data_IF_062101700245
#
_entry.id   IF_062101700245
#
_cell.length_a   1.000
_cell.length_b   1.000
_cell.length_c   1.000
_cell.angle_alpha   90.00
_cell.angle_beta   90.00
_cell.angle_gamma   90.00
#
_symmetry.space_group_name_H-M   'P 1'
#
loop_
_entity.id
_entity.type
_entity.pdbx_description
1 polymer ?
#
# COMPACT_ATOMS: atom_id res chain seq x y z
N UNK A 1 22.31 22.47 -32.96
CA UNK A 1 21.67 21.31 -33.30
C UNK A 1 22.03 20.22 -32.01
N UNK A 2 23.55 19.88 -32.08
CA UNK A 2 24.47 18.97 -31.63
C UNK A 2 24.02 19.37 -29.72
N UNK A 3 24.13 21.00 -29.06
CA UNK A 3 23.93 20.93 -27.68
C UNK A 3 22.03 20.77 -27.38
N UNK A 4 21.51 21.10 -28.12
CA UNK A 4 19.80 20.67 -27.74
C UNK A 4 20.18 18.69 -27.69
N UNK A 5 20.80 18.20 -28.60
CA UNK A 5 20.45 16.37 -28.95
C UNK A 5 20.90 15.89 -27.33
N UNK A 6 21.94 16.83 -26.93
CA UNK A 6 22.83 15.87 -25.91
C UNK A 6 21.88 16.54 -24.47
N UNK A 7 21.20 17.63 -24.64
CA UNK A 7 20.52 17.70 -23.35
C UNK A 7 19.31 17.00 -23.62
N UNK A 8 18.57 16.79 -24.56
CA UNK A 8 17.22 15.83 -25.02
C UNK A 8 18.14 14.32 -24.15
N UNK A 9 19.31 13.53 -24.66
CA UNK A 9 19.72 13.06 -24.47
C UNK A 9 19.99 12.39 -22.82
N UNK A 10 20.46 13.58 -21.95
CA UNK A 10 21.20 14.15 -20.75
C UNK A 10 19.27 13.94 -19.74
N UNK A 11 18.27 15.00 -20.19
CA UNK A 11 17.29 15.20 -19.78
C UNK A 11 16.52 13.20 -19.96
N UNK A 12 16.75 12.75 -20.66
CA UNK A 12 16.03 11.33 -20.79
C UNK A 12 16.79 10.30 -20.19
N UNK A 13 18.12 10.60 -20.05
CA UNK A 13 18.94 9.94 -19.09
C UNK A 13 18.33 9.98 -17.49
N UNK A 14 18.54 11.03 -17.42
CA UNK A 14 18.23 11.91 -15.77
C UNK A 14 16.65 11.29 -15.61
N UNK A 15 15.79 11.65 -16.21
CA UNK A 15 14.34 10.67 -15.99
C UNK A 15 13.92 9.09 -16.08
N UNK A 16 15.20 8.25 -16.98
CA UNK A 16 14.86 7.27 -16.91
C UNK A 16 15.57 6.67 -15.78
N UNK A 17 17.26 6.90 -15.10
CA UNK A 17 18.07 6.79 -14.38
C UNK A 17 17.98 7.47 -13.06
N UNK A 18 17.23 8.24 -12.76
CA UNK A 18 16.93 9.19 -12.15
C UNK A 18 16.37 8.59 -10.81
N UNK A 19 16.18 8.95 -9.31
CA UNK A 19 15.55 8.54 -8.28
C UNK A 19 13.96 8.47 -8.73
N UNK A 20 13.55 7.75 -8.69
CA UNK A 20 11.64 7.70 -8.63
C UNK A 20 10.56 7.62 -7.58
N UNK A 21 9.32 8.03 -7.07
CA UNK A 21 9.22 7.46 -6.32
C UNK A 21 8.80 6.05 -6.03
N UNK A 22 8.47 5.22 -4.59
CA UNK A 22 8.21 4.22 -4.27
C UNK A 22 6.84 4.09 -4.84
N UNK A 23 6.53 2.60 -4.94
CA UNK A 23 5.51 2.66 -5.95
C UNK A 23 4.72 1.37 -5.62
N UNK A 24 3.14 1.23 -5.35
CA UNK A 24 2.68 -0.15 -4.71
C UNK A 24 3.44 -1.36 -5.35
N UNK A 25 3.90 -1.46 -7.00
CA UNK A 25 4.30 -2.76 -7.10
C UNK A 25 5.77 -2.74 -6.56
N UNK A 26 6.46 -1.75 -6.00
CA UNK A 26 7.49 -2.14 -5.14
C UNK A 26 7.39 -2.44 -3.96
N UNK A 27 6.43 -2.94 -3.56
CA UNK A 27 6.45 -4.09 -2.26
C UNK A 27 6.54 -5.40 -3.06
N UNK A 28 5.78 -6.04 -3.84
CA UNK A 28 5.97 -6.89 -4.19
C UNK A 28 7.61 -7.39 -4.21
N UNK A 29 8.64 -6.87 -4.85
CA UNK A 29 9.87 -7.13 -4.52
C UNK A 29 10.60 -6.91 -3.33
N UNK A 30 10.42 -6.00 -2.21
CA UNK A 30 10.39 -6.30 -1.27
C UNK A 30 9.81 -7.50 -0.19
N UNK A 31 8.52 -7.71 -0.54
CA UNK A 31 7.93 -9.28 0.11
C UNK A 31 8.62 -10.39 -0.37
N UNK A 32 9.27 -10.33 -1.42
CA UNK A 32 10.19 -11.42 -1.86
C UNK A 32 11.55 -11.61 -1.20
N UNK A 33 12.18 -10.38 -0.87
CA UNK A 33 13.38 -10.58 -0.30
C UNK A 33 13.50 -10.55 1.15
N UNK A 34 11.92 -10.07 2.00
CA UNK A 34 11.47 -10.23 3.16
C UNK A 34 11.78 -11.86 3.51
N UNK A 35 11.03 -12.41 2.89
CA UNK A 35 10.28 -13.99 2.96
C UNK A 35 11.79 -14.66 3.05
N UNK A 36 12.40 -14.38 1.78
CA UNK A 36 13.60 -14.83 1.45
C UNK A 36 14.60 -14.71 2.83
N UNK A 37 14.31 -13.94 3.81
CA UNK A 37 15.26 -14.06 4.82
C UNK A 37 14.79 -14.76 5.77
N UNK A 38 13.81 -15.41 5.72
CA UNK A 38 12.95 -16.50 6.77
C UNK A 38 12.65 -15.43 8.02
N UNK A 39 11.82 -14.69 8.19
CA UNK A 39 11.48 -13.74 8.90
C UNK A 39 10.19 -14.38 9.13
N UNK A 40 9.92 -14.61 10.24
CA UNK A 40 8.10 -14.78 10.85
C UNK A 40 7.66 -13.43 10.83
N UNK A 41 7.83 -12.25 10.75
CA UNK A 41 7.14 -11.09 10.65
C UNK A 41 6.57 -11.17 8.93
N UNK A 42 5.03 -11.16 9.01
CA UNK A 42 4.45 -10.78 7.39
C UNK A 42 3.76 -9.28 7.61
N UNK A 43 4.45 -8.32 7.39
CA UNK A 43 3.96 -7.08 7.16
C UNK A 43 3.25 -6.87 6.42
N UNK A 44 2.08 -6.33 6.50
CA UNK A 44 1.12 -5.85 5.66
C UNK A 44 1.61 -4.24 5.32
N UNK A 45 2.67 -4.44 4.36
CA UNK A 45 3.06 -2.87 3.50
C UNK A 45 2.22 -2.06 2.49
N UNK A 46 1.77 -0.71 3.09
CA UNK A 46 1.35 0.20 1.92
C UNK A 46 2.20 1.15 1.46
N UNK A 47 1.83 1.82 0.35
CA UNK A 47 2.77 3.20 -0.33
C UNK A 47 1.61 3.86 -0.74
N UNK A 48 1.94 5.20 -0.30
CA UNK A 48 1.01 6.06 -0.66
C UNK A 48 1.72 7.66 -0.63
N UNK A 49 0.94 8.55 -1.87
CA UNK A 49 1.72 9.70 -1.54
C UNK A 49 0.59 10.33 -0.93
N UNK A 50 1.06 11.41 0.03
CA UNK A 50 0.56 12.88 1.51
C UNK A 50 1.40 13.69 0.80
N UNK A 51 0.31 15.10 0.62
CA UNK A 51 0.73 16.09 0.26
C UNK A 51 1.70 16.94 1.14
N UNK A 52 1.99 16.60 2.41
CA UNK A 52 2.79 17.18 3.03
C UNK A 52 4.09 16.33 3.56
N UNK A 53 3.81 15.00 3.56
CA UNK A 53 5.11 14.25 3.91
C UNK A 53 5.93 13.88 2.43
N UNK A 54 5.03 13.89 1.75
CA UNK A 54 5.34 13.08 0.19
C UNK A 54 4.81 11.46 0.50
N UNK A 55 6.39 11.03 -0.43
CA UNK A 55 6.14 9.67 -1.12
C UNK A 55 5.69 8.46 0.51
N UNK A 56 4.89 8.24 1.24
CA UNK A 56 5.04 7.60 2.63
C UNK A 56 4.72 5.91 2.24
N UNK A 57 5.79 5.57 3.37
CA UNK A 57 5.26 3.89 3.12
C UNK A 57 5.10 3.71 4.81
N UNK A 58 3.72 2.91 4.88
CA UNK A 58 3.17 2.48 6.08
C UNK A 58 3.38 0.89 6.44
N UNK A 59 4.29 0.28 7.61
CA UNK A 59 3.94 -0.93 7.41
C UNK A 59 3.63 -1.92 8.69
N UNK A 60 2.31 -2.75 8.75
CA UNK A 60 2.05 -2.93 9.70
C UNK A 60 2.63 -4.23 10.15
N UNK A 61 3.09 -4.38 11.39
CA UNK A 61 3.43 -5.70 12.02
C UNK A 61 2.14 -6.52 12.90
N UNK A 62 1.95 -7.92 12.60
CA UNK A 62 0.67 -8.92 13.23
C UNK A 62 1.75 -8.87 14.65
N UNK A 63 0.84 -8.66 15.58
CA UNK A 63 1.59 -8.60 17.04
C UNK A 63 0.31 -9.81 17.48
N UNK A 64 0.85 -11.25 16.87
CA UNK A 64 -0.57 -12.21 17.03
C UNK A 64 -0.47 -12.18 18.68
N UNK A 65 -1.36 -11.94 19.24
CA UNK A 65 -1.89 -11.97 20.98
C UNK A 65 -3.39 -13.07 20.62
N UNK A 66 -2.71 -14.35 21.02
CA UNK A 66 -3.75 -15.17 20.72
C UNK A 66 -5.06 -15.40 22.02
N UNK A 67 -4.58 -14.52 22.66
CA UNK A 67 -5.67 -14.48 23.98
C UNK A 67 -5.85 -13.23 24.53
N UNK A 68 -5.67 -11.98 24.03
CA UNK A 68 -5.86 -10.26 25.04
C UNK A 68 -4.59 -10.28 26.21
N UNK A 69 -3.81 -10.45 25.22
CA UNK A 69 -2.35 -10.38 26.32
C UNK A 69 -1.39 -8.99 25.81
N UNK A 70 -0.88 -8.83 27.22
CA UNK A 70 0.10 -7.45 26.33
C UNK A 70 1.00 -7.94 25.15
N UNK A 71 1.37 -6.60 24.91
CA UNK A 71 2.65 -6.08 23.53
C UNK A 71 3.74 -6.80 24.24
N UNK A 72 4.42 -7.66 22.85
CA UNK A 72 5.87 -8.20 23.29
C UNK A 72 6.30 -7.38 23.79
N UNK A 73 7.17 -7.63 24.77
CA UNK A 73 8.55 -6.79 25.20
C UNK A 73 9.62 -5.80 23.99
N UNK A 74 9.80 -6.85 22.91
CA UNK A 74 10.77 -6.29 22.15
C UNK A 74 9.78 -5.97 20.62
N UNK A 75 8.72 -5.44 20.74
CA UNK A 75 7.59 -4.74 19.83
C UNK A 75 8.36 -3.60 19.52
N UNK A 76 9.57 -2.95 19.88
CA UNK A 76 10.45 -1.60 19.60
C UNK A 76 11.75 -2.25 18.61
N UNK A 77 12.18 -3.56 18.78
CA UNK A 77 13.08 -4.16 18.40
C UNK A 77 12.76 -4.35 16.88
N UNK A 78 11.37 -5.27 16.70
CA UNK A 78 11.16 -5.39 15.65
C UNK A 78 10.52 -4.54 14.45
N UNK A 79 9.80 -3.45 15.53
CA UNK A 79 10.08 -2.01 14.36
C UNK A 79 11.44 -1.97 13.71
N UNK A 80 12.55 -1.87 14.52
CA UNK A 80 13.37 -1.02 14.02
C UNK A 80 14.25 -2.10 12.66
N UNK A 81 13.76 -4.06 12.91
CA UNK A 81 13.86 -4.38 12.02
C UNK A 81 12.96 -3.89 10.51
N UNK A 82 12.30 -4.10 10.89
CA UNK A 82 10.91 -3.61 9.78
C UNK A 82 11.75 -2.48 8.88
N UNK A 83 11.96 -1.64 9.65
CA UNK A 83 12.57 0.16 9.35
C UNK A 83 14.02 0.01 8.36
N UNK A 84 15.09 -1.17 9.01
CA UNK A 84 15.63 -1.70 8.65
C UNK A 84 15.59 -1.98 7.04
N UNK A 85 14.54 -3.11 7.40
CA UNK A 85 14.14 -3.59 5.77
C UNK A 85 13.67 -3.11 5.41
N UNK A 86 12.93 -2.08 5.10
CA UNK A 86 12.12 -1.11 4.18
C UNK A 86 13.61 -0.33 3.41
N UNK A 87 14.39 0.36 4.97
CA UNK A 87 15.27 1.04 3.62
C UNK A 87 16.57 0.14 2.91
N UNK A 88 16.95 -1.01 3.56
CA UNK A 88 17.49 -1.65 2.30
C UNK A 88 17.15 -1.88 1.61
N UNK A 89 15.75 -2.80 1.46
CA UNK A 89 15.14 -3.86 0.44
C UNK A 89 14.14 -2.76 -0.73
N UNK A 90 13.60 -2.15 -0.02
CA UNK A 90 12.40 -1.25 -1.12
C UNK A 90 12.66 -0.72 -2.21
N UNK A 91 12.84 -0.88 -2.95
CA UNK A 91 13.06 -0.14 -4.49
C UNK A 91 12.03 1.33 -4.67
N UNK A 92 12.59 2.36 -5.06
CA UNK A 92 11.85 3.38 -5.05
C UNK A 92 12.63 4.69 -3.83
N UNK A 93 12.27 5.63 -4.15
CA UNK A 93 12.66 6.75 -3.16
C UNK A 93 11.40 6.85 -2.13
N UNK A 94 11.50 7.04 -0.95
CA UNK A 94 10.03 7.38 -0.14
C UNK A 94 10.76 8.41 0.78
N UNK A 95 9.81 9.41 1.36
CA UNK A 95 10.41 10.55 1.81
C UNK A 95 10.21 9.88 3.87
N UNK A 96 8.78 8.91 3.93
CA UNK A 96 8.60 8.99 5.19
C UNK A 96 8.24 7.27 5.53
N UNK A 97 8.77 6.55 6.62
CA UNK A 97 8.80 5.21 6.99
C UNK A 97 7.55 5.54 8.12
N UNK A 98 6.51 4.51 8.24
CA UNK A 98 5.67 4.51 9.52
C UNK A 98 5.66 3.09 9.85
N UNK A 99 5.91 2.85 11.06
CA UNK A 99 5.80 1.21 11.33
C UNK A 99 4.82 1.26 12.37
N UNK A 100 3.49 0.35 12.56
CA UNK A 100 2.79 0.26 13.86
C UNK A 100 2.25 -0.82 13.64
N UNK A 101 1.30 -1.08 14.51
CA UNK A 101 0.78 -2.82 14.99
C UNK A 101 -0.54 -2.72 14.15
N UNK A 102 -0.41 -3.71 14.00
CA UNK A 102 -2.29 -4.28 13.70
C UNK A 102 -2.72 -5.33 14.56
N UNK A 103 -3.82 -5.36 14.82
CA UNK A 103 -4.80 -6.23 15.64
C UNK A 103 -4.77 -5.96 17.51
N UNK A 104 -3.71 -5.52 17.86
CA UNK A 104 -3.34 -5.07 19.34
C UNK A 104 -4.68 -3.90 19.54
N UNK A 105 -5.53 -4.30 20.88
CA UNK A 105 -6.06 -3.43 21.74
C UNK A 105 -5.59 -1.99 21.88
N UNK A 106 -4.74 -1.68 21.73
CA UNK A 106 -3.40 -0.96 21.54
C UNK A 106 -2.58 -0.54 20.56
N UNK A 107 -2.22 0.77 20.33
CA UNK A 107 -1.58 1.01 19.29
C UNK A 107 -0.53 1.63 19.31
N UNK A 108 0.39 0.98 18.50
CA UNK A 108 1.54 1.81 18.42
C UNK A 108 2.15 2.15 17.66
N UNK A 109 3.19 2.86 17.31
CA UNK A 109 3.61 3.57 15.66
C UNK A 109 4.56 4.26 16.37
N UNK A 110 5.93 3.78 15.24
CA UNK A 110 7.24 4.85 14.96
C UNK A 110 7.34 5.12 13.63
N UNK A 111 7.69 6.14 13.44
CA UNK A 111 7.87 6.73 12.35
C UNK A 111 9.87 7.22 12.09
N UNK A 112 9.62 7.29 10.58
CA UNK A 112 11.85 8.00 10.38
C UNK A 112 11.61 8.35 8.97
N UNK A 113 11.65 9.59 9.14
CA UNK A 113 11.53 10.30 7.68
C UNK A 113 13.62 9.47 7.25
N UNK A 114 13.63 10.13 6.20
CA UNK A 114 14.95 9.48 5.37
C UNK A 114 15.94 9.88 6.10
N UNK A 115 16.58 11.06 6.24
CA UNK A 115 17.24 11.43 6.91
C UNK A 115 17.57 10.60 8.01
N UNK A 116 16.54 10.28 9.23
CA UNK A 116 17.04 9.33 10.17
C UNK A 116 17.37 8.62 9.77
N UNK A 117 16.97 7.60 9.03
CA UNK A 117 17.12 6.45 8.04
C UNK A 117 18.55 6.19 7.98
N UNK A 118 19.21 7.16 7.40
CA UNK A 118 20.24 7.20 6.95
C UNK A 118 21.45 7.07 8.08
N UNK A 119 21.18 8.36 9.04
CA UNK A 119 21.63 8.13 10.16
C UNK A 119 21.63 7.24 11.06
N UNK A 120 20.91 6.13 11.21
CA UNK A 120 20.38 4.93 11.79
C UNK A 120 21.16 3.70 11.18
N UNK A 121 20.77 3.93 9.86
CA UNK A 121 21.25 2.45 9.19
C UNK A 121 22.38 2.54 8.24
N UNK A 122 23.01 4.11 7.94
CA UNK A 122 23.57 4.22 7.14
C UNK A 122 23.40 4.10 5.35
N UNK A 123 24.19 4.49 4.72
CA UNK A 123 24.00 4.67 3.49
C UNK A 123 23.01 3.57 2.73
N UNK A 124 21.50 4.43 2.04
CA UNK A 124 21.16 3.05 1.09
C UNK A 124 22.18 2.08 0.00
N UNK A 125 21.60 1.10 -0.10
CA UNK A 125 22.13 0.37 -1.53
C UNK A 125 22.40 1.25 -2.70
N UNK A 126 22.93 1.06 -3.42
CA UNK A 126 23.06 2.13 -4.47
C UNK A 126 22.36 1.59 -5.58
N UNK A 127 21.72 2.03 -6.50
CA UNK A 127 20.50 1.97 -7.32
C UNK A 127 18.98 1.56 -6.57
N UNK A 128 19.08 1.35 -5.83
CA UNK A 128 17.53 1.16 -5.11
C UNK A 128 16.45 2.26 -5.72
N UNK A 129 17.06 3.40 -5.87
CA UNK A 129 15.95 4.90 -5.77
C UNK A 129 15.66 4.71 -7.43
N UNK A 130 16.60 4.28 -8.12
CA UNK A 130 16.43 4.06 -9.60
C UNK A 130 15.94 3.33 -10.20
N UNK A 131 16.25 1.91 -9.22
CA UNK A 131 15.98 0.38 -9.89
C UNK A 131 14.51 0.94 -10.62
N UNK A 132 14.37 -0.01 -11.91
CA UNK A 132 13.40 0.08 -12.65
C UNK A 132 12.30 -0.54 -11.92
N UNK A 133 11.05 -0.02 -12.34
CA UNK A 133 9.66 -0.65 -12.21
C UNK A 133 9.36 -1.90 -12.26
N UNK A 134 9.52 -2.80 -11.61
CA UNK A 134 9.11 -4.56 -11.49
C UNK A 134 7.61 -4.25 -11.82
N UNK A 135 7.50 -4.99 -13.10
CA UNK A 135 6.17 -5.82 -13.63
C UNK A 135 5.82 -6.97 -14.40
N UNK A 136 5.07 -7.36 -13.90
CA UNK A 136 4.87 -8.83 -14.81
C UNK A 136 4.75 -8.87 -16.16
N UNK A 137 4.74 -9.68 -16.91
CA UNK A 137 4.66 -9.63 -18.24
C UNK A 137 3.23 -10.18 -18.77
N UNK A 138 2.25 -9.23 -18.20
CA UNK A 138 1.03 -9.53 -17.94
C UNK A 138 0.56 -10.43 -18.87
N UNK A 139 -1.11 -10.72 -18.47
CA UNK A 139 -1.96 -11.18 -19.18
C UNK A 139 -3.22 -9.69 -19.65
N UNK A 140 -2.94 -9.53 -20.63
CA UNK A 140 -3.18 -8.30 -21.36
C UNK A 140 -4.96 -7.99 -21.42
N UNK A 141 -5.77 -8.67 -21.24
CA UNK A 141 -7.11 -9.01 -20.98
C UNK A 141 -7.92 -8.41 -19.66
N UNK A 142 -6.99 -8.72 -18.55
CA UNK A 142 -6.96 -8.92 -16.74
C UNK A 142 -6.64 -7.32 -16.81
N UNK A 143 -5.12 -7.07 -17.07
CA UNK A 143 -4.06 -6.20 -16.80
C UNK A 143 -4.09 -4.85 -17.78
N UNK A 144 -3.86 -4.09 -17.61
CA UNK A 144 -3.21 -3.02 -18.60
C UNK A 144 -1.53 -3.32 -18.77
N UNK A 145 -0.43 -3.22 -19.44
CA UNK A 145 0.36 -4.15 -19.65
C UNK A 145 1.33 -3.20 -18.93
N UNK A 146 2.05 -3.75 -18.12
CA UNK A 146 3.05 -2.64 -17.25
C UNK A 146 2.59 -1.80 -15.42
N UNK A 147 1.22 -2.45 -15.48
CA UNK A 147 0.75 -2.12 -13.98
C UNK A 147 0.89 -2.79 -13.25
N UNK A 148 0.88 -4.24 -13.33
CA UNK A 148 1.24 -4.98 -11.79
C UNK A 148 2.55 -5.97 -11.76
N UNK A 149 2.82 -6.10 -10.26
CA UNK A 149 3.79 -7.25 -9.91
C UNK A 149 3.55 -8.06 -9.42
N UNK A 150 3.95 -9.68 -9.57
CA UNK A 150 3.65 -10.89 -8.65
C UNK A 150 4.23 -10.92 -7.14
N UNK A 151 3.81 -11.54 -6.55
CA UNK A 151 4.39 -11.25 -5.05
C UNK A 151 3.73 -12.85 -4.82
N UNK A 152 4.71 -13.99 -4.75
CA UNK A 152 4.20 -15.21 -4.99
C UNK A 152 3.38 -16.07 -5.75
N UNK A 153 2.88 -16.68 -5.83
CA UNK A 153 1.97 -17.33 -6.77
C UNK A 153 0.33 -16.88 -6.79
N UNK A 154 -0.04 -16.33 -5.70
CA UNK A 154 -1.19 -16.37 -5.32
C UNK A 154 -1.94 -14.59 -5.82
N UNK A 155 -0.88 -13.56 -5.75
CA UNK A 155 -1.15 -12.54 -5.55
C UNK A 155 -0.23 -11.26 -6.10
N UNK A 156 -0.82 -10.40 -7.01
CA UNK A 156 0.08 -8.97 -7.82
C UNK A 156 -0.74 -7.89 -7.38
N UNK A 157 0.62 -7.32 -7.00
CA UNK A 157 0.62 -5.82 -6.53
C UNK A 157 0.72 -5.07 -8.00
N UNK A 158 -0.30 -3.82 -7.99
CA UNK A 158 -0.80 -3.12 -8.85
C UNK A 158 -0.44 -1.49 -8.35
N UNK A 159 -0.13 -0.78 -9.16
CA UNK A 159 -0.14 0.66 -9.42
C UNK A 159 -1.28 1.71 -8.91
N UNK A 160 -2.48 0.93 -9.76
CA UNK A 160 -4.06 1.45 -10.16
C UNK A 160 -5.20 0.64 -9.65
N UNK A 161 -5.84 1.39 -8.64
CA UNK A 161 -7.07 0.30 -8.67
C UNK A 161 -8.05 0.49 -10.49
N UNK A 162 -8.54 -0.91 -10.05
CA UNK A 162 -9.55 -1.13 -11.24
C UNK A 162 -10.46 0.43 -11.31
N UNK A 163 -10.95 0.71 -12.59
CA UNK A 163 -12.07 2.23 -13.07
C UNK A 163 -13.76 1.44 -12.04
N UNK A 164 -13.70 0.16 -11.62
CA UNK A 164 -15.36 0.81 -10.97
C UNK A 164 -14.51 0.55 -9.72
N UNK A 165 -13.77 0.87 -9.20
CA UNK A 165 -13.58 1.16 -7.51
C UNK A 165 -12.93 2.57 -7.43
N UNK A 166 -12.93 3.11 -8.26
CA UNK A 166 -13.15 4.67 -7.95
C UNK A 166 -13.89 5.21 -8.91
N UNK A 167 -15.08 4.78 -8.80
CA UNK A 167 -16.44 5.53 -9.13
C UNK A 167 -17.51 5.99 -8.15
N UNK A 168 -18.48 6.60 -8.89
CA UNK A 168 -19.68 7.77 -7.66
C UNK A 168 -20.11 6.28 -6.86
N UNK A 169 -20.73 5.60 -7.15
CA UNK A 169 -21.45 4.60 -6.80
C UNK A 169 -20.28 3.80 -5.74
N UNK A 170 -18.98 3.49 -5.99
CA UNK A 170 -18.24 3.04 -4.57
C UNK A 170 -18.34 4.06 -3.73
N UNK A 171 -17.76 5.41 -3.60
CA UNK A 171 -17.83 6.59 -3.30
C UNK A 171 -19.25 6.33 -2.45
N UNK A 172 -20.36 6.16 -2.92
CA UNK A 172 -21.21 6.79 -1.77
C UNK A 172 -21.60 5.51 -1.13
N UNK A 173 -21.20 4.13 -1.66
CA UNK A 173 -21.15 2.81 -0.30
C UNK A 173 -20.30 3.04 0.20
N UNK A 174 -18.75 3.73 0.58
CA UNK A 174 -17.99 3.70 1.12
C UNK A 174 -18.58 4.72 2.16
N UNK A 175 -19.03 6.40 1.49
CA UNK A 175 -19.89 7.41 2.51
C UNK A 175 -20.84 6.29 3.79
N UNK A 176 -21.50 5.60 3.35
CA UNK A 176 -22.68 4.83 3.84
C UNK A 176 -21.79 3.69 4.71
N UNK A 177 -21.14 2.84 4.42
CA UNK A 177 -20.39 2.14 5.71
C UNK A 177 -19.65 2.95 6.32
N UNK A 178 -18.90 3.83 6.06
CA UNK A 178 -18.14 4.84 6.89
C UNK A 178 -18.34 5.86 6.95
N UNK A 179 -19.30 6.41 8.02
CA UNK A 179 -19.89 7.77 8.53
C UNK A 179 -18.65 8.78 8.86
N UNK A 180 -17.62 8.31 8.87
CA UNK A 180 -16.62 9.04 9.17
C UNK A 180 -15.58 10.03 8.29
N UNK A 181 -16.09 8.95 6.66
CA UNK A 181 -15.66 8.98 5.44
C UNK A 181 -16.37 10.08 4.63
N UNK A 182 -17.87 10.82 5.33
CA UNK A 182 -18.95 11.65 4.67
C UNK A 182 -18.42 12.71 3.82
N UNK A 183 -16.90 12.95 4.07
CA UNK A 183 -16.64 14.74 3.56
C UNK A 183 -15.86 14.30 2.77
N UNK A 184 -15.55 13.47 1.71
CA UNK A 184 -14.20 12.69 1.10
C UNK A 184 -15.27 12.98 0.02
N UNK A 185 -14.80 14.10 -0.93
CA UNK A 185 -15.63 14.25 -2.03
C UNK A 185 -14.91 13.31 -3.60
N UNK A 186 -13.92 12.36 -2.99
CA UNK A 186 -13.23 11.63 -3.70
C UNK A 186 -12.30 10.60 -2.50
N UNK A 187 -12.09 9.21 -3.04
CA UNK A 187 -11.61 8.88 -2.16
C UNK A 187 -10.24 9.20 -2.46
N UNK A 188 -9.01 9.00 -1.90
CA UNK A 188 -7.28 9.40 -2.54
C UNK A 188 -7.11 7.72 -3.55
N UNK A 189 -5.74 8.39 -3.57
CA UNK A 189 -4.96 7.59 -4.60
C UNK A 189 -5.04 6.02 -3.24
N UNK A 190 -5.08 5.12 -4.37
CA UNK A 190 -5.16 3.72 -3.49
C UNK A 190 -3.08 3.77 -2.69
N UNK A 191 -3.57 3.14 -1.44
CA UNK A 191 -2.29 3.01 -0.87
C UNK A 191 -1.22 1.29 -1.45
N UNK A 192 -2.25 0.43 -1.85
CA UNK A 192 -2.17 -0.44 -2.06
C UNK A 192 -3.49 -1.50 -2.85
N UNK A 193 -3.03 -2.02 -4.49
CA UNK A 193 -4.22 -2.58 -4.98
C UNK A 193 -3.44 -4.19 -5.27
N UNK A 194 -4.26 -5.30 -4.57
CA UNK A 194 -3.97 -6.52 -4.38
C UNK A 194 -5.38 -7.09 -5.82
N UNK A 195 -4.80 -8.07 -6.66
CA UNK A 195 -4.88 -9.12 -7.64
C UNK A 195 -4.98 -10.12 -6.62
N UNK A 196 -5.75 -11.00 -6.58
CA UNK A 196 -5.70 -12.43 -5.32
C UNK A 196 -6.00 -13.50 -6.91
N UNK A 197 -5.19 -14.10 -7.27
CA UNK A 197 -5.66 -15.37 -8.22
C UNK A 197 -5.93 -16.44 -7.37
N UNK A 198 -6.77 -16.98 -8.13
CA UNK A 198 -7.23 -18.43 -7.55
C UNK A 198 -8.71 -18.24 -6.99
N UNK A 199 -8.62 -19.56 -5.75
CA UNK A 199 -10.08 -19.56 -5.49
C UNK A 199 -10.92 -18.43 -4.98
N UNK A 200 -10.42 -17.45 -5.09
CA UNK A 200 -11.26 -16.22 -5.30
C UNK A 200 -10.85 -15.40 -5.75
N UNK A 201 -10.62 -14.98 -7.35
CA UNK A 201 -10.51 -14.21 -8.05
C UNK A 201 -11.58 -12.70 -7.43
N UNK A 202 -10.51 -11.75 -6.66
CA UNK A 202 -10.76 -10.45 -6.62
C UNK A 202 -9.71 -10.09 -6.19
N UNK A 203 -10.38 -8.43 -6.67
CA UNK A 203 -9.31 -7.35 -6.44
C UNK A 203 -9.54 -6.45 -4.69
N UNK A 204 -8.60 -6.42 -4.04
CA UNK A 204 -8.42 -5.08 -3.13
C UNK A 204 -8.07 -3.45 -3.39
N UNK A 205 -8.35 -2.94 -2.82
CA UNK A 205 -7.70 -2.00 -2.76
C UNK A 205 -7.79 -1.09 -1.40
N UNK A 206 -6.83 -0.44 -0.34
CA UNK A 206 -6.58 0.24 0.48
C UNK A 206 -6.11 1.38 0.22
N UNK A 207 -7.42 2.03 1.36
CA UNK A 207 -7.01 3.68 0.83
C UNK A 207 -6.70 4.09 2.27
N UNK A 208 -5.26 4.92 2.04
CA UNK A 208 -5.23 5.54 3.88
C UNK A 208 -5.81 6.86 3.48
N UNK A 209 -6.34 7.32 4.99
CA UNK A 209 -6.89 8.79 4.92
C UNK A 209 -6.19 9.07 5.82
N UNK A 210 -4.85 9.05 6.92
CA UNK A 210 -4.33 10.39 7.45
C UNK A 210 -2.26 9.02 7.76
N UNK A 211 -2.09 10.11 7.98
CA UNK A 211 -0.48 9.54 8.02
C UNK A 211 -0.21 9.20 9.63
N UNK A 212 -0.43 7.94 9.90
CA UNK A 212 -0.69 7.71 11.13
C UNK A 212 0.30 7.57 12.23
N UNK A 213 1.39 8.72 12.33
CA UNK A 213 2.36 8.59 13.18
C UNK A 213 2.11 8.61 15.01
N UNK A 214 1.39 9.62 15.23
CA UNK A 214 0.60 9.37 16.56
C UNK A 214 -0.79 8.11 16.97
N UNK A 215 -1.29 8.22 15.81
CA UNK A 215 -3.02 7.60 15.94
C UNK A 215 -3.01 6.53 15.09
N UNK A 216 -4.37 5.61 15.08
CA UNK A 216 -4.60 4.62 14.58
C UNK A 216 -4.27 4.86 12.77
N UNK A 217 -3.66 4.46 11.98
CA UNK A 217 -4.46 4.61 10.36
C UNK A 217 -6.26 4.42 10.05
N UNK A 218 -6.37 5.59 9.74
CA UNK A 218 -7.50 6.08 9.52
C UNK A 218 -7.84 4.98 7.97
N UNK A 219 -8.26 4.07 7.50
CA UNK A 219 -8.27 3.22 6.59
C UNK A 219 -9.66 2.72 5.38
N UNK A 220 -10.05 2.85 4.40
CA UNK A 220 -10.94 2.27 3.71
C UNK A 220 -10.22 1.12 3.10
N UNK A 221 -11.28 -0.23 2.64
CA UNK A 221 -10.53 -1.39 2.50
C UNK A 221 -11.81 -1.54 1.61
N UNK A 222 -11.47 -1.96 0.13
CA UNK A 222 -12.56 -2.65 -1.02
C UNK A 222 -12.06 -3.48 -0.87
N UNK A 223 -12.96 -4.61 -1.44
CA UNK A 223 -12.80 -6.09 -1.55
C UNK A 223 -13.73 -6.11 -2.73
N UNK A 224 -13.24 -5.97 -4.31
CA UNK A 224 -14.23 -6.88 -5.30
C UNK A 224 -14.38 -7.61 -5.83
N UNK A 225 -15.13 -9.00 -5.84
CA UNK A 225 -15.37 -10.43 -6.87
C UNK A 225 -16.04 -9.98 -7.88
N UNK A 226 -16.22 -11.38 -8.79
CA UNK A 226 -17.27 -11.20 -9.58
C UNK A 226 -18.19 -12.05 -9.10
N UNK A 227 -18.88 -12.93 -7.99
CA UNK A 227 -19.97 -12.98 -7.22
C UNK A 227 -20.65 -11.70 -7.24
N UNK A 228 -22.20 -12.12 -7.92
CA UNK A 228 -23.29 -11.00 -7.61
C UNK A 228 -23.52 -10.69 -6.22
N UNK A 229 -23.50 -12.04 -5.29
CA UNK A 229 -24.01 -11.62 -4.08
C UNK A 229 -22.78 -10.85 -3.15
N UNK A 230 -21.69 -11.03 -3.42
CA UNK A 230 -20.37 -10.35 -2.97
C UNK A 230 -19.74 -9.68 -3.64
N UNK A 231 -20.04 -8.56 -4.70
CA UNK A 231 -19.84 -8.00 -5.28
C UNK A 231 -19.05 -6.82 -4.80
N UNK A 232 -19.26 -6.06 -4.41
CA UNK A 232 -18.36 -5.32 -3.24
C UNK A 232 -18.49 -4.78 -1.42
N UNK A 233 -17.10 -5.70 -1.28
CA UNK A 233 -17.29 -5.48 0.34
C UNK A 233 -16.25 -4.12 0.79
N UNK A 234 -17.29 -3.15 1.77
CA UNK A 234 -16.61 -1.95 2.06
C UNK A 234 -16.27 -2.64 3.62
N UNK A 235 -15.14 -2.07 4.33
CA UNK A 235 -14.65 -2.61 5.43
C UNK A 235 -13.92 -1.09 5.35
N UNK A 236 -13.95 -0.49 6.46
CA UNK A 236 -12.85 0.55 7.16
C UNK A 236 -12.87 0.96 8.54
N UNK A 237 -11.74 1.13 8.96
CA UNK A 237 -10.83 1.60 10.38
C UNK A 237 -11.29 2.57 10.29
N UNK A 238 -11.81 3.76 10.37
CA UNK A 238 -11.37 5.24 10.69
C UNK A 238 -12.08 5.79 11.94
N UNK A 239 -11.07 6.30 12.89
CA UNK A 239 -11.36 7.05 13.94
C UNK A 239 -11.71 5.82 15.03
N UNK A 240 -10.70 4.52 15.23
CA UNK A 240 -10.79 3.50 15.63
C UNK A 240 -12.24 2.75 15.53
N UNK A 241 -13.00 2.87 14.95
CA UNK A 241 -13.93 2.51 15.00
C UNK A 241 -14.14 1.81 13.52
N UNK A 242 -14.38 0.13 13.46
CA UNK A 242 -14.54 -0.76 12.40
C UNK A 242 -15.55 -0.92 11.99
N UNK A 243 -16.20 -0.89 10.74
CA UNK A 243 -17.05 -1.19 10.09
C UNK A 243 -17.29 -2.10 9.04
N UNK A 244 -17.78 -2.50 8.76
CA UNK A 244 -18.33 -3.54 7.28
C UNK A 244 -19.20 -4.02 6.46
N UNK A 245 -19.48 -3.63 5.62
CA UNK A 245 -20.94 -4.02 4.87
C UNK A 245 -20.35 -4.70 3.12
N UNK A 246 -20.97 -5.77 2.75
CA UNK A 246 -20.55 -6.32 1.35
C UNK A 246 -22.31 -6.27 0.96
N UNK A 247 -22.06 -5.51 -0.49
CA UNK A 247 -23.13 -5.24 -1.23
C UNK A 247 -23.33 -6.37 -2.36
N UNK A 248 -24.31 -6.20 -2.32
CA UNK A 248 -24.87 -6.97 -4.15
C UNK A 248 -24.44 -6.26 -4.75
N UNK A 249 -24.25 -7.02 -6.50
CA UNK A 249 -24.09 -6.10 -7.70
C UNK A 249 -25.52 -5.00 -7.84
N UNK A 250 -26.40 -5.69 -6.95
CA UNK A 250 -28.12 -4.36 -7.98
C UNK A 250 -27.73 -3.25 -6.93
N UNK A 251 -27.10 -3.68 -5.51
CA UNK A 251 -27.08 -2.89 -4.69
C UNK A 251 -25.98 -1.35 -5.08
N UNK A 252 -25.00 -2.16 -5.62
CA UNK A 252 -24.09 -1.19 -5.98
C UNK A 252 -24.98 -0.56 -7.16
N UNK A 253 -25.41 -1.04 -8.30
CA UNK A 253 -25.88 -0.78 -9.52
C UNK A 253 -27.22 0.65 -9.46
N UNK A 254 -27.84 0.63 -7.88
CA UNK A 254 -28.37 1.36 -7.47
C UNK A 254 -27.92 2.23 -6.64
N UNK A 255 -26.81 2.41 -5.97
CA UNK A 255 -26.36 3.28 -4.61
C UNK A 255 -26.57 5.16 -5.00
N UNK A 256 -26.87 5.17 -6.16
CA UNK A 256 -27.25 6.70 -6.19
C UNK A 256 -28.26 7.01 -6.59
N UNK A 257 -29.15 5.51 -6.72
CA UNK A 257 -31.13 6.09 -6.84
C UNK A 257 -31.43 6.37 -5.41
#
# INVERSE_FOLDING_TARGET
MLSLVLLLILGFLAVQYGPRPTRPTDVAVFLEEFEGQGSSLDPFVLVYEDEAEGTVVYASVSVEDDLGGSIPADWKEQFEGVFWALWKYLPGRFDLAVVGTHYSGSYYSRYMGRVTLREEFGPRPSGLDSAPPVHDESKPTEERPGECASAGEWARFCDRAPLMMDTPETLALVRKTCPGTVRLSSLPAPAAVTRWDGLLDRTSAVFMLNVPKEERPDLVFLDHGEDAAEYLSVSCSVRGTRTSETYTRREYESALR
#
